data_IF_887287899757
#
_entry.id   IF_887287899757
#
_cell.length_a   1.000
_cell.length_b   1.000
_cell.length_c   1.000
_cell.angle_alpha   90.00
_cell.angle_beta   90.00
_cell.angle_gamma   90.00
#
_symmetry.space_group_name_H-M   'P 1'
#
loop_
_entity.id
_entity.type
_entity.pdbx_description
1 polymer ?
#
# COMPACT_ATOMS: atom_id res chain seq x y z
N UNK A 1 -23.87 26.83 9.41
CA UNK A 1 -22.77 26.27 9.32
C UNK A 1 -23.20 24.76 8.53
N UNK A 2 -22.96 24.72 7.67
CA UNK A 2 -22.78 23.08 7.27
C UNK A 2 -22.22 22.09 7.45
N UNK A 3 -22.27 21.10 8.85
CA UNK A 3 -21.59 20.10 9.18
C UNK A 3 -20.93 19.34 7.96
N UNK A 4 -19.22 20.25 8.26
CA UNK A 4 -18.64 19.44 6.95
C UNK A 4 -18.98 17.88 6.86
N UNK A 5 -19.72 17.36 5.74
CA UNK A 5 -19.41 15.80 5.76
C UNK A 5 -17.85 15.30 5.43
N UNK A 6 -17.77 14.38 6.44
CA UNK A 6 -16.06 13.68 6.82
C UNK A 6 -16.28 12.41 6.74
N UNK A 7 -15.59 11.42 6.00
CA UNK A 7 -15.71 10.05 6.44
C UNK A 7 -14.63 9.41 7.64
N UNK A 8 -14.57 8.68 8.41
CA UNK A 8 -13.47 8.11 9.47
C UNK A 8 -12.12 7.89 8.61
N UNK A 9 -12.55 7.01 7.12
CA UNK A 9 -11.60 6.68 6.51
C UNK A 9 -12.03 6.94 5.11
N UNK A 10 -10.63 6.18 4.31
CA UNK A 10 -10.91 6.04 2.79
C UNK A 10 -10.05 5.07 2.37
N UNK A 11 -9.99 4.17 1.70
CA UNK A 11 -9.08 3.35 1.39
C UNK A 11 -9.10 2.94 -0.41
N UNK A 12 -8.18 2.84 -1.19
CA UNK A 12 -7.65 2.53 -2.30
C UNK A 12 -7.63 1.32 -2.73
N UNK A 13 -7.71 0.05 -3.26
CA UNK A 13 -7.90 -0.76 -3.19
C UNK A 13 -7.74 -1.55 -4.79
N UNK A 14 -6.60 -1.16 -5.44
CA UNK A 14 -6.18 -1.77 -7.25
C UNK A 14 -7.30 -0.83 -7.76
N UNK A 15 -6.81 0.52 -7.67
CA UNK A 15 -7.81 1.77 -8.27
C UNK A 15 -6.75 3.07 -9.08
N UNK A 16 -5.68 3.34 -8.34
CA UNK A 16 -4.82 4.67 -8.53
C UNK A 16 -4.14 4.42 -9.20
N UNK A 17 -3.34 2.76 -9.69
CA UNK A 17 -2.92 2.35 -11.29
C UNK A 17 -4.30 2.79 -12.53
N UNK A 18 -5.22 3.05 -12.14
CA UNK A 18 -6.14 3.19 -13.35
C UNK A 18 -6.39 4.61 -14.14
N UNK A 19 -5.80 5.51 -12.79
CA UNK A 19 -6.48 6.89 -12.84
C UNK A 19 -5.09 7.01 -14.01
N UNK A 20 -5.50 7.93 -15.40
CA UNK A 20 -5.23 8.21 -16.21
C UNK A 20 -4.03 8.87 -16.49
N UNK A 21 -3.71 9.91 -15.19
CA UNK A 21 -1.98 9.93 -14.99
C UNK A 21 -1.55 10.10 -13.38
N UNK A 22 -0.58 9.81 -13.27
CA UNK A 22 0.00 9.73 -11.70
C UNK A 22 -0.02 11.20 -10.95
N UNK A 23 -0.22 12.00 -11.57
CA UNK A 23 -0.57 13.21 -10.60
C UNK A 23 -1.51 13.50 -10.37
N UNK A 24 -2.45 12.96 -11.56
CA UNK A 24 -4.35 12.99 -10.91
C UNK A 24 -4.42 12.36 -9.67
N UNK A 25 -3.47 11.04 -9.84
CA UNK A 25 -3.54 9.91 -8.62
C UNK A 25 -3.01 10.81 -7.13
N UNK A 26 -1.95 10.94 -7.44
CA UNK A 26 -1.59 12.06 -6.62
C UNK A 26 -2.73 13.12 -5.80
N UNK A 27 -3.28 13.79 -6.26
CA UNK A 27 -4.44 14.38 -6.24
C UNK A 27 -5.84 13.60 -5.69
N UNK A 28 -6.05 13.09 -6.54
CA UNK A 28 -7.32 11.92 -6.15
C UNK A 28 -7.00 11.79 -4.57
N UNK A 29 -6.35 11.04 -3.98
CA UNK A 29 -5.36 11.04 -2.71
C UNK A 29 -5.22 12.08 -1.64
N UNK A 30 -4.99 13.02 -2.23
CA UNK A 30 -5.21 14.25 -1.26
C UNK A 30 -6.38 15.04 -1.11
N UNK A 31 -6.99 14.96 -1.95
CA UNK A 31 -8.38 15.42 -2.46
C UNK A 31 -9.20 14.38 -1.13
N UNK A 32 -9.12 13.21 -1.41
CA UNK A 32 -10.17 12.43 -0.40
C UNK A 32 -9.26 12.30 1.19
N UNK A 33 -8.14 12.15 1.18
CA UNK A 33 -7.51 12.37 2.39
C UNK A 33 -8.35 13.49 2.82
N UNK A 34 -8.32 14.58 2.90
CA UNK A 34 -8.95 16.08 3.10
C UNK A 34 -10.28 15.74 3.79
N UNK A 35 -10.96 14.74 2.74
CA UNK A 35 -12.43 14.41 3.67
C UNK A 35 -12.17 12.97 4.90
N UNK A 36 -11.02 12.47 5.56
CA UNK A 36 -10.91 11.46 6.12
C UNK A 36 -10.13 12.18 7.49
N UNK A 37 -11.20 11.71 8.68
CA UNK A 37 -10.42 12.15 10.16
C UNK A 37 -9.91 11.37 10.72
N UNK A 38 -9.16 9.80 10.04
CA UNK A 38 -8.69 9.15 11.25
C UNK A 38 -7.51 8.15 10.25
N UNK A 39 -8.34 8.30 8.60
CA UNK A 39 -6.67 7.61 8.06
C UNK A 39 -6.95 7.41 6.42
N UNK A 40 -6.17 7.23 5.78
CA UNK A 40 -6.24 6.69 4.43
C UNK A 40 -5.03 5.60 3.80
N UNK A 41 -5.37 4.66 3.40
CA UNK A 41 -4.63 3.37 3.14
C UNK A 41 -4.83 2.99 1.53
N UNK A 42 -4.07 2.61 0.84
CA UNK A 42 -3.46 1.92 -0.03
C UNK A 42 -3.15 1.06 -0.34
N UNK A 43 -3.64 0.00 -1.14
CA UNK A 43 -3.38 -0.91 -1.58
C UNK A 43 -2.95 -1.42 -3.09
N UNK A 44 -2.13 -1.51 -3.87
CA UNK A 44 -1.99 -1.89 -4.98
C UNK A 44 -0.83 -2.55 -5.69
N UNK A 45 -0.34 -2.49 -7.08
CA UNK A 45 1.11 -3.36 -7.32
C UNK A 45 2.00 -2.38 -7.00
N UNK A 46 3.44 -3.01 -6.91
CA UNK A 46 4.31 -2.08 -6.35
C UNK A 46 5.10 -2.11 -7.87
N UNK A 47 5.12 -0.93 -7.92
CA UNK A 47 5.77 -0.49 -9.45
C UNK A 47 7.46 0.04 -8.79
N UNK A 48 7.81 0.20 -7.77
CA UNK A 48 9.00 0.55 -7.22
C UNK A 48 9.84 -0.47 -8.01
N UNK A 49 11.33 -0.45 -8.41
CA UNK A 49 12.27 -0.92 -9.31
C UNK A 49 11.72 -1.52 -10.72
N UNK A 50 10.93 -1.14 -11.12
CA UNK A 50 9.51 -1.64 -12.60
C UNK A 50 10.76 -1.89 -13.85
N UNK A 51 10.52 -3.23 -14.25
CA UNK A 51 11.16 -3.98 -15.18
C UNK A 51 11.55 -2.67 -16.90
N UNK A 52 9.63 -2.45 -16.48
CA UNK A 52 9.56 -1.38 -17.91
C UNK A 52 8.47 -0.22 -17.20
N UNK A 53 8.35 0.95 -18.03
CA UNK A 53 7.53 1.89 -17.89
C UNK A 53 6.26 2.11 -18.52
N UNK A 54 5.38 2.92 -17.45
CA UNK A 54 4.24 2.85 -18.05
C UNK A 54 3.82 2.97 -19.83
N UNK A 55 3.72 1.93 -20.19
CA UNK A 55 2.94 1.99 -21.59
C UNK A 55 4.45 1.74 -22.62
N UNK A 56 5.43 1.42 -22.24
CA UNK A 56 6.26 0.47 -23.05
C UNK A 56 6.26 -0.99 -23.19
N UNK A 57 6.44 -1.45 -24.41
CA UNK A 57 6.21 -2.75 -24.98
C UNK A 57 7.24 -3.53 -23.73
N UNK A 58 7.85 -4.46 -23.43
CA UNK A 58 8.27 -5.38 -22.40
C UNK A 58 8.96 -6.01 -23.61
N UNK A 59 10.41 -5.87 -23.40
CA UNK A 59 11.77 -6.77 -24.51
C UNK A 59 12.00 -7.67 -24.20
N UNK A 60 11.97 -8.07 -22.49
CA UNK A 60 12.58 -9.25 -22.17
C UNK A 60 11.35 -9.49 -20.67
N UNK A 61 11.39 -10.07 -19.65
CA UNK A 61 10.84 -10.25 -18.32
C UNK A 61 10.31 -8.92 -18.11
N UNK A 62 9.16 -8.95 -17.40
CA UNK A 62 8.19 -8.10 -16.99
C UNK A 62 6.95 -8.43 -15.88
N UNK A 63 6.37 -7.75 -14.86
CA UNK A 63 5.65 -7.80 -14.00
C UNK A 63 4.65 -8.12 -14.75
N UNK A 64 2.91 -8.87 -14.29
CA UNK A 64 2.16 -8.87 -15.45
C UNK A 64 1.27 -7.96 -15.08
N UNK A 65 1.62 -7.06 -14.53
CA UNK A 65 0.54 -5.80 -14.51
C UNK A 65 1.41 -4.61 -15.11
N UNK A 66 2.63 -4.53 -15.08
CA UNK A 66 3.48 -3.53 -16.35
C UNK A 66 2.84 -3.47 -17.34
N UNK A 67 2.13 -4.21 -18.19
CA UNK A 67 1.68 -4.46 -19.36
C UNK A 67 0.43 -4.31 -19.44
N UNK A 68 -0.33 -4.23 -18.79
CA UNK A 68 -1.76 -3.42 -18.26
C UNK A 68 -2.50 -2.72 -18.79
N UNK A 69 -3.21 -2.92 -20.17
CA UNK A 69 -3.81 -1.19 -20.45
C UNK A 69 -3.93 -0.75 -19.70
N UNK A 70 -4.82 -0.73 -18.75
CA UNK A 70 -5.83 -0.47 -17.62
C UNK A 70 -5.07 0.34 -16.67
N UNK A 71 -3.90 -0.10 -16.56
CA UNK A 71 -2.87 0.71 -15.56
C UNK A 71 -1.90 1.87 -16.30
N UNK A 72 -2.89 3.19 -16.18
CA UNK A 72 -2.24 4.13 -16.82
C UNK A 72 -1.48 4.72 -15.92
N UNK A 73 -1.08 4.64 -14.48
CA UNK A 73 -0.54 4.85 -13.50
C UNK A 73 0.75 4.00 -13.12
N UNK A 74 1.81 3.69 -13.36
CA UNK A 74 2.80 3.24 -12.33
C UNK A 74 2.95 4.03 -11.27
N UNK A 75 2.13 4.13 -10.41
CA UNK A 75 2.22 4.33 -8.70
C UNK A 75 2.51 4.08 -7.77
N UNK A 76 4.29 4.31 -7.77
CA UNK A 76 4.95 4.11 -6.97
C UNK A 76 5.46 4.40 -5.37
N UNK A 77 5.70 3.51 -4.36
CA UNK A 77 6.26 4.51 -3.44
C UNK A 77 6.70 5.99 -2.90
N UNK A 78 7.60 6.61 -4.10
CA UNK A 78 7.78 7.99 -4.09
C UNK A 78 6.65 8.37 -4.17
N UNK A 79 5.45 8.55 -5.01
CA UNK A 79 5.16 8.82 -5.63
C UNK A 79 3.60 8.79 -4.32
N UNK A 80 3.36 8.23 -3.71
CA UNK A 80 2.64 7.85 -2.79
C UNK A 80 3.14 8.41 -1.16
N UNK A 81 4.38 8.26 -1.26
CA UNK A 81 5.35 9.12 0.00
C UNK A 81 4.79 10.90 -0.43
N UNK A 82 4.86 10.86 -1.15
CA UNK A 82 4.66 12.50 -1.66
C UNK A 82 3.28 13.24 -1.84
N UNK A 83 2.23 12.23 -2.09
CA UNK A 83 1.16 12.31 -1.97
C UNK A 83 0.27 12.22 -0.26
N UNK A 84 1.09 11.32 0.79
CA UNK A 84 1.19 11.09 2.13
C UNK A 84 1.46 12.64 2.52
N UNK A 85 2.83 13.09 2.12
CA UNK A 85 3.27 14.73 2.67
C UNK A 85 2.89 15.89 2.34
N UNK A 86 2.13 16.00 0.65
CA UNK A 86 0.97 16.76 0.48
C UNK A 86 0.13 17.03 1.44
N UNK A 87 -0.31 16.32 2.21
CA UNK A 87 -1.74 16.22 3.16
C UNK A 87 -1.43 16.67 4.26
N UNK A 88 -1.78 17.69 4.88
CA UNK A 88 -0.84 18.69 5.28
C UNK A 88 -1.56 18.21 7.13
N UNK A 89 -2.40 17.33 6.90
CA UNK A 89 -2.96 17.08 8.47
C UNK A 89 -2.27 15.37 8.73
N UNK A 90 -1.29 15.10 7.75
CA UNK A 90 -1.07 13.64 7.80
C UNK A 90 -0.01 13.74 9.63
N UNK A 91 -0.31 12.94 10.40
CA UNK A 91 1.00 13.00 11.58
C UNK A 91 1.42 11.83 11.30
N UNK A 92 1.30 10.66 11.40
CA UNK A 92 2.30 9.42 10.73
C UNK A 92 1.69 8.67 9.30
N UNK A 93 2.85 7.98 8.65
CA UNK A 93 2.92 7.44 7.75
C UNK A 93 3.56 5.78 7.45
N UNK A 94 3.07 4.80 6.92
CA UNK A 94 4.08 3.77 6.56
C UNK A 94 3.41 3.00 5.21
N UNK A 95 4.45 2.82 4.45
CA UNK A 95 4.53 1.94 3.16
C UNK A 95 5.37 1.26 3.51
N UNK A 96 4.62 -0.22 2.89
CA UNK A 96 5.28 -1.93 2.84
C UNK A 96 5.47 -2.10 1.50
N UNK A 97 6.53 -2.66 1.04
CA UNK A 97 6.13 -3.54 -0.25
C UNK A 97 6.09 -5.30 0.26
N UNK A 98 5.39 -5.85 -0.44
CA UNK A 98 5.16 -7.44 0.08
C UNK A 98 4.94 -8.07 -1.12
N UNK A 99 5.51 -9.36 -0.79
CA UNK A 99 5.68 -10.53 -1.63
C UNK A 99 7.04 -10.42 -2.66
N UNK A 100 7.82 -10.87 -2.23
CA UNK A 100 9.89 -10.45 -2.35
C UNK A 100 9.38 -11.50 -3.96
N UNK A 101 9.82 -11.16 -5.16
CA UNK A 101 9.81 -11.69 -6.22
C UNK A 101 11.49 -11.63 -6.53
N UNK A 102 12.03 -13.06 -5.99
CA UNK A 102 13.82 -13.13 -6.25
C UNK A 102 14.23 -13.82 -7.54
N UNK A 103 12.97 -14.53 -7.90
CA UNK A 103 13.62 -15.39 -9.42
C UNK A 103 12.49 -14.52 -10.72
N UNK A 104 12.81 -14.92 -12.06
CA UNK A 104 11.94 -15.20 -13.43
C UNK A 104 11.17 -16.02 -13.25
N UNK A 105 10.96 -17.39 -12.34
CA UNK A 105 9.98 -18.25 -12.02
C UNK A 105 9.24 -17.79 -11.41
N UNK A 106 9.27 -17.05 -10.51
CA UNK A 106 7.94 -16.30 -10.08
C UNK A 106 6.38 -16.13 -10.78
N UNK A 107 5.36 -16.40 -10.73
CA UNK A 107 4.30 -16.49 -11.02
C UNK A 107 3.64 -15.15 -11.32
N UNK A 108 4.03 -14.22 -10.64
CA UNK A 108 3.67 -12.61 -11.06
C UNK A 108 4.49 -12.25 -12.91
N UNK A 109 6.16 -12.72 -12.66
CA UNK A 109 6.84 -12.49 -14.08
C UNK A 109 6.69 -13.64 -15.03
N UNK A 110 6.15 -12.75 -16.62
CA UNK A 110 6.07 -12.78 -17.71
C UNK A 110 7.20 -12.61 -18.74
N UNK A 111 7.32 -13.58 -19.59
CA UNK A 111 8.64 -14.15 -20.51
C UNK A 111 8.26 -12.63 -21.88
N UNK A 112 9.19 -12.34 -22.57
CA UNK A 112 9.37 -11.37 -23.44
C UNK A 112 7.76 -12.20 -24.65
N UNK A 113 7.41 -11.16 -25.34
CA UNK A 113 6.32 -11.21 -25.72
C UNK A 113 5.00 -11.93 -25.64
N UNK A 114 4.73 -11.89 -24.09
CA UNK A 114 3.23 -12.60 -23.74
C UNK A 114 2.64 -10.94 -24.19
N UNK A 115 0.97 -11.59 -24.60
CA UNK A 115 0.18 -10.29 -25.19
C UNK A 115 0.24 -9.78 -23.84
N UNK A 116 -0.39 -8.12 -23.88
CA UNK A 116 -1.16 -7.19 -23.70
C UNK A 116 -2.08 -8.01 -22.49
N UNK A 117 -1.95 -7.36 -21.72
CA UNK A 117 -3.71 -7.37 -20.35
C UNK A 117 -3.59 -9.06 -19.88
N UNK A 118 -2.09 -10.19 -20.14
CA UNK A 118 -2.06 -11.14 -19.77
C UNK A 118 -2.28 -11.05 -18.24
N UNK A 119 -2.97 -12.15 -17.29
CA UNK A 119 -2.93 -12.48 -16.25
C UNK A 119 -1.53 -12.88 -15.72
N UNK A 120 -1.33 -13.85 -14.64
CA UNK A 120 -0.27 -14.46 -14.14
C UNK A 120 0.31 -15.45 -14.63
N UNK A 121 1.34 -16.09 -14.36
CA UNK A 121 2.12 -16.95 -15.88
C UNK A 121 1.53 -18.37 -15.26
N UNK A 122 1.09 -18.49 -16.59
CA UNK A 122 0.15 -20.51 -16.58
C UNK A 122 1.34 -21.03 -18.13
N UNK A 123 1.59 -21.85 -17.39
CA UNK A 123 2.66 -22.58 -18.34
C UNK A 123 1.78 -22.95 -19.59
N UNK A 124 0.23 -23.68 -19.61
CA UNK A 124 -0.76 -23.69 -20.43
C UNK A 124 -1.04 -22.49 -21.44
N UNK A 125 -0.60 -20.98 -20.85
CA UNK A 125 -0.92 -20.41 -22.18
C UNK A 125 -0.01 -19.39 -22.44
N UNK A 126 1.45 -19.16 -21.50
CA UNK A 126 2.16 -18.61 -21.73
C UNK A 126 3.58 -19.22 -22.59
N UNK A 127 4.70 -18.78 -22.80
CA UNK A 127 5.77 -19.51 -23.25
C UNK A 127 6.43 -19.86 -22.26
N UNK A 128 7.21 -20.63 -22.52
CA UNK A 128 8.09 -21.20 -20.98
C UNK A 128 9.14 -19.76 -20.89
N UNK A 129 9.81 -19.90 -19.29
CA UNK A 129 10.40 -18.87 -19.18
C UNK A 129 11.45 -20.07 -18.38
N UNK A 130 12.67 -19.01 -18.38
CA UNK A 130 13.70 -20.26 -17.76
C UNK A 130 13.93 -19.10 -16.22
N UNK A 131 13.96 -20.47 -15.09
CA UNK A 131 14.34 -19.75 -14.01
C UNK A 131 15.70 -19.34 -14.37
N UNK A 132 15.76 -17.93 -13.28
CA UNK A 132 17.07 -17.09 -13.29
C UNK A 132 17.02 -15.95 -11.71
N UNK A 133 17.63 -16.19 -10.58
CA UNK A 133 17.85 -15.21 -9.84
C UNK A 133 17.86 -13.10 -10.76
N UNK A 134 16.56 -12.69 -9.60
CA UNK A 134 16.65 -11.30 -10.36
C UNK A 134 17.95 -10.59 -9.55
N UNK A 135 18.35 -9.49 -10.68
CA UNK A 135 19.73 -8.76 -9.86
C UNK A 135 19.11 -7.24 -8.45
N UNK A 136 17.34 -7.63 -8.29
CA UNK A 136 16.98 -7.08 -7.56
C UNK A 136 15.92 -7.51 -6.98
N UNK A 137 15.46 -7.86 -5.74
CA UNK A 137 13.87 -7.98 -5.14
C UNK A 137 12.94 -7.04 -5.71
N UNK A 138 12.49 -7.76 -6.71
CA UNK A 138 10.80 -7.30 -6.89
C UNK A 138 10.14 -7.21 -6.01
N UNK A 139 9.29 -6.57 -5.79
CA UNK A 139 7.67 -6.82 -4.71
C UNK A 139 6.39 -7.25 -5.65
N UNK A 140 5.62 -7.67 -5.44
CA UNK A 140 4.45 -8.08 -5.78
C UNK A 140 3.30 -7.17 -5.34
N UNK A 141 3.16 -6.47 -4.29
CA UNK A 141 2.21 -5.64 -3.81
C UNK A 141 2.69 -4.76 -2.82
N UNK A 142 2.52 -3.39 -3.14
CA UNK A 142 2.71 -2.28 -2.17
C UNK A 142 1.06 -1.70 -1.50
N UNK A 143 1.68 -1.39 0.26
CA UNK A 143 0.47 -1.32 0.80
C UNK A 143 1.12 -0.10 2.00
N UNK A 144 -0.18 0.87 1.64
CA UNK A 144 0.55 2.02 2.81
C UNK A 144 -0.79 2.54 3.88
N UNK A 145 -0.37 3.44 4.92
CA UNK A 145 -1.18 3.91 5.50
C UNK A 145 -1.09 5.23 5.85
N UNK A 146 -1.54 6.29 5.64
CA UNK A 146 -1.57 7.89 6.30
C UNK A 146 -2.39 8.12 7.77
N UNK A 147 -1.80 8.50 8.85
CA UNK A 147 -2.71 8.79 10.14
C UNK A 147 -3.13 10.43 10.41
N UNK A 148 -3.88 10.27 10.52
CA UNK A 148 -4.59 11.96 10.14
C UNK A 148 -4.98 12.06 12.06
N UNK A 149 -5.57 11.33 12.91
CA UNK A 149 -5.95 11.61 14.01
C UNK A 149 -4.59 11.77 14.90
N UNK A 150 -4.99 12.16 16.27
CA UNK A 150 -4.08 12.16 17.26
C UNK A 150 -3.54 11.58 18.03
N UNK A 151 -1.85 10.54 17.61
CA UNK A 151 -1.34 9.70 18.09
C UNK A 151 -0.58 9.96 19.11
N UNK A 152 -1.40 9.03 20.54
CA UNK A 152 -0.09 9.68 21.66
C UNK A 152 0.02 8.76 22.68
N UNK A 153 1.10 8.12 22.64
CA UNK A 153 1.86 7.39 22.76
C UNK A 153 1.04 6.57 24.80
N UNK A 154 0.64 7.40 25.11
CA UNK A 154 -0.14 6.76 26.03
C UNK A 154 -1.58 6.89 26.12
N UNK A 155 -2.29 6.78 25.27
CA UNK A 155 -3.63 7.26 24.61
C UNK A 155 -4.08 5.50 23.42
N UNK A 156 -2.93 5.61 22.94
CA UNK A 156 -2.77 5.18 21.33
C UNK A 156 -3.05 5.99 20.14
N UNK A 157 -4.21 5.32 19.02
CA UNK A 157 -4.93 5.84 18.46
C UNK A 157 -6.22 5.99 18.04
N UNK A 158 -7.04 6.17 17.23
CA UNK A 158 -8.19 5.35 16.85
C UNK A 158 -8.12 3.96 16.16
N UNK A 159 -9.42 3.15 16.71
CA UNK A 159 -9.19 2.14 16.24
C UNK A 159 -9.15 2.00 14.57
N UNK A 160 -9.41 2.90 13.98
CA UNK A 160 -9.46 2.58 12.55
C UNK A 160 -8.04 2.33 12.09
N UNK A 161 -7.28 3.61 12.60
CA UNK A 161 -5.99 3.76 12.30
C UNK A 161 -5.11 2.78 12.77
N UNK A 162 -5.09 1.67 13.73
CA UNK A 162 -5.04 0.61 14.04
C UNK A 162 -5.36 -0.11 13.35
N UNK A 163 -6.40 -0.32 12.75
CA UNK A 163 -6.68 -1.71 11.75
C UNK A 163 -6.26 -1.46 10.34
N UNK A 164 -5.96 0.43 10.22
CA UNK A 164 -5.28 0.87 8.80
C UNK A 164 -3.77 0.24 8.94
N UNK A 165 -2.74 0.47 9.94
CA UNK A 165 -1.20 -0.03 10.00
C UNK A 165 -1.00 -1.39 10.36
N UNK A 166 -2.25 -2.37 11.08
CA UNK A 166 -2.36 -3.44 11.26
C UNK A 166 -2.26 -4.40 10.22
N UNK A 167 -3.30 -3.68 9.40
CA UNK A 167 -3.36 -4.69 8.15
C UNK A 167 -2.52 -3.92 6.87
N UNK A 168 -1.84 -3.09 7.12
CA UNK A 168 -0.69 -2.76 6.10
C UNK A 168 0.98 -3.70 6.67
N UNK A 169 0.83 -3.83 8.02
CA UNK A 169 2.02 -4.68 7.82
C UNK A 169 1.96 -6.31 8.37
N UNK A 170 0.10 -6.83 8.28
CA UNK A 170 -0.02 -7.97 8.78
C UNK A 170 -0.74 -8.58 6.89
N UNK A 171 0.12 -8.77 6.26
CA UNK A 171 -0.32 -9.20 5.29
C UNK A 171 -0.54 -10.82 5.39
N UNK A 172 -1.86 -11.29 5.43
CA UNK A 172 -2.29 -12.34 5.65
C UNK A 172 -1.74 -13.37 4.93
N UNK A 173 -0.97 -13.26 4.05
CA UNK A 173 0.26 -14.68 3.29
C UNK A 173 1.10 -14.68 4.98
N UNK A 174 1.21 -15.75 5.85
CA UNK A 174 1.75 -16.06 6.26
C UNK A 174 3.15 -16.52 6.53
N UNK A 175 3.64 -16.18 4.94
CA UNK A 175 5.17 -16.36 4.09
C UNK A 175 5.78 -15.67 3.71
N UNK A 176 5.23 -14.64 3.16
CA UNK A 176 5.96 -13.54 2.24
C UNK A 176 6.55 -12.19 2.74
N UNK A 177 7.89 -12.56 2.67
CA UNK A 177 8.86 -11.50 3.77
C UNK A 177 8.02 -10.05 3.02
N UNK A 178 8.59 -8.87 4.11
CA UNK A 178 8.05 -7.47 3.07
C UNK A 178 9.48 -6.39 3.26
N UNK A 179 9.47 -5.73 2.61
CA UNK A 179 10.46 -4.90 3.25
C UNK A 179 9.50 -3.01 3.77
N UNK A 180 10.05 -2.51 4.72
CA UNK A 180 9.36 -0.93 4.82
C UNK A 180 10.62 -0.14 3.67
N UNK A 181 9.37 0.62 3.08
CA UNK A 181 10.29 1.30 2.17
C UNK A 181 10.14 2.90 2.94
N UNK A 182 9.37 2.94 3.56
CA UNK A 182 9.58 4.64 3.89
C UNK A 182 8.26 4.22 5.26
N UNK A 183 9.08 5.12 6.30
CA UNK A 183 7.75 4.99 7.49
C UNK A 183 8.14 6.78 8.15
N UNK A 184 7.31 7.34 8.63
CA UNK A 184 7.39 8.29 9.75
C UNK A 184 6.58 8.66 10.25
N UNK A 185 6.69 8.81 11.78
CA UNK A 185 5.67 9.61 13.10
C UNK A 185 6.60 9.86 14.08
N UNK A 186 6.73 11.16 14.39
CA UNK A 186 7.48 11.70 15.68
C UNK A 186 8.96 12.10 14.69
N UNK A 187 10.01 11.79 16.01
CA UNK A 187 11.38 11.57 15.61
C UNK A 187 11.44 10.18 14.59
N UNK A 188 10.88 9.23 14.52
CA UNK A 188 10.95 8.02 14.14
C UNK A 188 11.12 7.69 12.67
N UNK A 189 12.18 6.90 12.06
CA UNK A 189 11.88 7.09 10.16
C UNK A 189 12.11 5.24 10.07
N UNK A 190 11.59 4.92 9.04
CA UNK A 190 12.27 3.21 8.70
C UNK A 190 11.70 2.34 9.63
N UNK A 191 12.40 1.51 10.10
CA UNK A 191 11.91 0.29 10.61
C UNK A 191 11.39 0.71 12.20
N UNK A 192 12.44 1.88 12.73
CA UNK A 192 12.17 1.92 14.43
C UNK A 192 10.86 2.57 14.04
N UNK A 193 10.30 3.25 13.09
CA UNK A 193 8.99 3.62 13.18
C UNK A 193 7.87 2.78 13.00
N UNK A 194 8.58 1.74 12.49
CA UNK A 194 7.19 0.42 11.50
C UNK A 194 6.94 -0.22 12.96
N UNK A 195 8.10 -0.61 14.03
CA UNK A 195 8.17 -0.71 14.98
C UNK A 195 7.20 -0.20 16.24
N UNK A 196 7.44 0.80 16.18
CA UNK A 196 6.72 2.30 17.02
C UNK A 196 5.49 1.90 16.73
N UNK A 197 5.00 2.22 15.46
CA UNK A 197 3.65 2.04 14.71
C UNK A 197 2.88 1.04 15.00
N UNK A 198 3.25 -0.03 14.43
CA UNK A 198 2.50 -1.51 15.13
C UNK A 198 2.69 -1.58 16.29
N UNK A 199 3.60 -1.72 17.19
CA UNK A 199 2.83 -1.47 18.45
C UNK A 199 2.21 -0.67 19.00
N UNK A 200 1.74 0.62 19.03
CA UNK A 200 0.63 1.07 19.16
C UNK A 200 -0.62 0.08 18.76
N UNK A 201 -0.62 0.20 17.16
CA UNK A 201 -1.49 -0.44 16.82
C UNK A 201 -2.16 -1.43 17.56
N UNK A 202 -1.26 -2.28 17.75
CA UNK A 202 -1.68 -4.37 18.58
C UNK A 202 -2.15 -3.54 19.62
N UNK A 203 -1.63 -3.28 20.50
CA UNK A 203 -2.02 -2.56 21.58
C UNK A 203 -3.75 -1.73 21.70
N UNK A 204 -3.26 -1.22 20.84
CA UNK A 204 -4.72 -0.09 20.36
C UNK A 204 -6.35 -1.18 20.27
N UNK A 205 -5.52 -1.78 19.51
CA UNK A 205 -6.52 -3.44 18.89
C UNK A 205 -6.89 -4.71 20.11
N UNK A 206 -6.03 -4.76 20.88
CA UNK A 206 -6.15 -5.48 22.16
C UNK A 206 -6.90 -4.90 23.24
N UNK A 207 -6.82 -3.70 23.64
CA UNK A 207 -7.69 -2.47 23.94
C UNK A 207 -8.82 -2.81 23.53
N UNK A 208 -9.24 -2.63 22.29
CA UNK A 208 -10.42 -2.04 22.26
C UNK A 208 -11.18 -4.02 22.18
N UNK A 209 -10.35 -5.11 22.09
CA UNK A 209 -11.24 -6.10 21.77
C UNK A 209 -11.86 -6.99 23.32
N UNK A 210 -11.09 -5.66 24.37
CA UNK A 210 -11.55 -5.96 25.97
C UNK A 210 -12.45 -5.18 26.08
N UNK A 211 -12.80 -4.06 25.28
CA UNK A 211 -14.35 -3.73 25.78
C UNK A 211 -15.29 -4.40 25.94
N UNK A 212 -16.59 -3.85 27.04
CA UNK A 212 -17.98 -4.23 26.63
C UNK A 212 -18.28 -4.13 25.36
N UNK A 213 -19.48 -4.95 25.56
CA UNK A 213 -20.26 -3.72 24.09
C UNK A 213 -20.94 -2.36 24.33
N UNK A 214 -20.83 -2.05 25.51
CA UNK A 214 -21.72 -0.38 25.49
C UNK A 214 -20.56 0.08 24.99
N UNK A 215 -19.34 0.08 25.51
CA UNK A 215 -18.19 0.80 25.41
C UNK A 215 -17.77 0.76 23.66
N UNK A 216 -17.99 -0.60 23.33
CA UNK A 216 -17.65 -0.61 22.05
C UNK A 216 -18.26 -0.26 21.37
N UNK A 217 -19.77 0.21 21.10
CA UNK A 217 -20.81 1.31 20.57
C UNK A 217 -20.06 2.83 21.01
N UNK A 218 -19.96 2.83 22.20
CA UNK A 218 -19.13 4.29 21.70
C UNK A 218 -18.05 4.76 20.95
N UNK A 219 -17.08 3.55 20.89
CA UNK A 219 -15.90 3.82 20.32
C UNK A 219 -15.25 3.91 18.83
N UNK A 220 -17.17 3.65 18.34
CA UNK A 220 -17.24 3.91 16.76
C UNK A 220 -17.79 5.10 16.47
N UNK A 221 -18.55 5.28 17.46
CA UNK A 221 -19.44 6.77 17.57
C UNK A 221 -18.39 7.89 16.92
#
# INVERSE_FOLDING_TARGET
>A
MMSERTIRGNTYWHVLEHIPNCELAKEMWVKAAGLSRSFSSFHGPAYDDEMYAANEMPSDYHRFYENWHGHKCHFNSTMLEDAMKRTLKTKAYIIVNHGPITSTDHTHILPKGTPKDSGKYDPKIHLPKESKPLDKILYEEMWGCAIYDDIQQTKGMSIFSAFCIHDTMMCNKKSSGHKIVSCSFQQYTGEECALQLSLIATNTIADFLKLDTEDLVKSID
#
